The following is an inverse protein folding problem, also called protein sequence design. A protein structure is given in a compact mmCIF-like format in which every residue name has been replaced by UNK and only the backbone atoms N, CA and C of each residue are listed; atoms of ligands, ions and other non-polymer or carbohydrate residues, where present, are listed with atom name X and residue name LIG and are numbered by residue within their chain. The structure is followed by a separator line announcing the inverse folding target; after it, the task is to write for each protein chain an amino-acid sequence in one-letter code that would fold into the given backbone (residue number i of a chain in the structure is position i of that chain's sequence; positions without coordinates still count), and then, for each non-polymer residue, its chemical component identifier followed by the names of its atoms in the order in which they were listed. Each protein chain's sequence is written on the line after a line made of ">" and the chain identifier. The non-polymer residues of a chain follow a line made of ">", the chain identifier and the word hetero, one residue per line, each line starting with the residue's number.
data_IF_332210964523
#
_entry.id   IF_332210964523
#
_cell.length_a   1.000
_cell.length_b   1.000
_cell.length_c   1.000
_cell.angle_alpha   90.00
_cell.angle_beta   90.00
_cell.angle_gamma   90.00
#
_symmetry.space_group_name_H-M   'P 1'
#
loop_
_entity.id
_entity.type
_entity.pdbx_description
1 polymer ?
#
# COMPACT_ATOMS: atom_id res chain seq x y z
N UNK A 1 8.09 -0.98 -10.87
CA UNK A 1 8.23 -2.21 -9.12
C UNK A 1 7.26 -1.91 -8.73
N UNK A 2 6.15 -1.04 -8.53
CA UNK A 2 5.15 -1.09 -7.99
C UNK A 2 3.75 -1.79 -8.06
N UNK A 3 3.32 -1.35 -9.43
CA UNK A 3 2.24 -2.53 -9.88
C UNK A 3 2.67 -3.61 -9.67
N UNK A 4 4.13 -4.47 -9.81
CA UNK A 4 4.84 -5.68 -10.02
C UNK A 4 4.74 -5.97 -8.65
N UNK A 5 5.00 -5.44 -7.83
CA UNK A 5 4.76 -6.23 -6.20
C UNK A 5 3.20 -6.18 -5.86
N UNK A 6 1.96 -5.77 -6.36
CA UNK A 6 1.26 -5.94 -6.51
C UNK A 6 0.40 -6.90 -6.65
N UNK A 7 0.56 -7.21 -8.19
CA UNK A 7 0.57 -8.37 -8.77
C UNK A 7 1.24 -9.50 -8.15
N UNK A 8 2.84 -9.38 -7.57
CA UNK A 8 3.06 -10.84 -7.17
C UNK A 8 2.33 -11.23 -6.06
N UNK A 9 1.73 -9.79 -4.78
CA UNK A 9 0.63 -10.53 -3.99
C UNK A 9 -0.34 -10.80 -4.51
N UNK A 10 -0.84 -10.48 -5.77
CA UNK A 10 -2.01 -10.88 -5.71
C UNK A 10 -2.10 -12.37 -6.24
N UNK A 11 -0.46 -12.90 -6.58
CA UNK A 11 -0.49 -14.39 -7.61
C UNK A 11 -0.11 -15.53 -6.75
N UNK A 12 1.41 -15.81 -6.04
CA UNK A 12 1.56 -16.62 -5.19
C UNK A 12 2.21 -15.96 -3.95
N UNK A 13 2.44 -14.63 -4.26
CA UNK A 13 3.01 -14.09 -2.54
C UNK A 13 1.36 -13.58 -1.89
N UNK A 14 1.07 -12.52 -1.09
CA UNK A 14 0.72 -12.49 -0.16
C UNK A 14 -1.09 -12.91 0.03
N UNK A 15 -1.46 -12.91 -0.89
CA UNK A 15 -2.90 -13.16 -0.84
C UNK A 15 -3.10 -14.10 -2.07
N UNK A 16 -2.00 -15.30 -2.65
CA UNK A 16 -1.62 -16.46 -2.72
C UNK A 16 -3.48 -16.83 -4.22
N UNK A 17 -3.66 -15.95 -4.79
CA UNK A 17 -5.11 -15.59 -5.31
C UNK A 17 -4.80 -17.49 -6.50
N UNK A 18 -3.77 -17.55 -7.32
CA UNK A 18 -3.47 -18.48 -8.19
C UNK A 18 -3.91 -19.44 -7.49
N UNK A 19 -3.56 -20.24 -5.86
CA UNK A 19 -4.12 -21.17 -5.49
C UNK A 19 -5.48 -21.19 -4.71
N UNK A 20 -6.17 -20.42 -5.12
CA UNK A 20 -7.33 -20.40 -4.60
C UNK A 20 -8.71 -20.43 -5.21
N UNK A 21 -9.17 -21.68 -4.84
CA UNK A 21 -10.15 -22.26 -5.23
C UNK A 21 -11.46 -21.23 -4.81
N UNK A 22 -11.54 -20.28 -5.46
CA UNK A 22 -12.80 -19.11 -5.27
C UNK A 22 -13.16 -19.65 -6.88
N UNK A 23 -14.63 -19.17 -6.65
CA UNK A 23 -15.75 -19.14 -7.99
C UNK A 23 -14.99 -17.38 -8.99
N UNK A 24 -15.15 -17.70 -10.15
CA UNK A 24 -14.90 -16.67 -10.94
C UNK A 24 -15.44 -15.60 -10.65
N UNK A 25 -16.40 -15.63 -10.21
CA UNK A 25 -17.47 -14.00 -9.76
C UNK A 25 -16.48 -13.78 -8.72
N UNK A 26 -16.18 -14.68 -7.47
CA UNK A 26 -16.01 -14.03 -6.39
C UNK A 26 -14.56 -13.67 -6.48
N UNK A 27 -13.20 -14.52 -7.08
CA UNK A 27 -12.65 -13.85 -7.88
C UNK A 27 -12.36 -12.38 -8.72
N UNK A 28 -13.10 -11.93 -9.15
CA UNK A 28 -13.35 -11.18 -10.32
C UNK A 28 -13.55 -10.13 -9.31
N UNK A 29 -14.54 -10.10 -8.43
CA UNK A 29 -15.13 -9.01 -7.21
C UNK A 29 -14.36 -8.92 -6.33
N UNK A 30 -12.95 -9.74 -6.18
CA UNK A 30 -12.15 -9.65 -5.32
C UNK A 30 -10.62 -8.64 -5.77
N UNK A 31 -10.38 -8.83 -7.11
CA UNK A 31 -9.28 -8.48 -7.57
C UNK A 31 -9.89 -7.15 -8.05
N UNK A 32 -11.22 -6.57 -8.34
CA UNK A 32 -11.38 -5.11 -8.32
C UNK A 32 -11.78 -4.60 -7.02
N UNK A 33 -12.03 -4.83 -6.06
CA UNK A 33 -11.53 -4.27 -4.76
C UNK A 33 -10.20 -4.14 -4.23
N UNK A 34 -9.40 -5.16 -4.62
CA UNK A 34 -8.11 -4.83 -4.61
C UNK A 34 -7.32 -3.95 -5.57
N UNK A 35 -7.91 -3.73 -6.61
CA UNK A 35 -7.64 -2.56 -7.84
C UNK A 35 -8.20 -1.26 -6.94
N UNK A 36 -9.56 -1.27 -6.45
CA UNK A 36 -10.15 0.35 -5.64
C UNK A 36 -8.75 0.92 -4.76
N UNK A 37 -8.49 -0.39 -3.86
CA UNK A 37 -7.89 -0.16 -2.38
C UNK A 37 -6.91 0.75 -2.60
N UNK A 38 -6.10 -0.19 -3.69
CA UNK A 38 -4.60 0.07 -4.22
C UNK A 38 -5.10 1.78 -4.91
N UNK A 39 -5.89 2.48 -5.86
CA UNK A 39 -5.77 3.50 -6.06
C UNK A 39 -6.26 4.45 -5.14
N UNK A 40 -7.02 4.08 -4.05
CA UNK A 40 -7.13 4.82 -3.20
C UNK A 40 -6.18 5.44 -2.06
N UNK A 41 -5.54 4.12 -1.46
CA UNK A 41 -4.12 4.24 -0.57
C UNK A 41 -2.92 5.22 -1.68
N UNK A 42 -2.83 4.77 -3.43
CA UNK A 42 -1.56 5.85 -4.47
C UNK A 42 -2.59 7.68 -4.30
N UNK A 43 -3.62 7.72 -4.26
CA UNK A 43 -4.11 8.90 -4.22
C UNK A 43 -3.92 9.67 -2.79
N UNK A 44 -3.66 8.71 -1.14
CA UNK A 44 -3.26 8.94 -0.02
C UNK A 44 -1.88 9.49 0.02
N UNK A 45 -0.90 8.58 -0.27
CA UNK A 45 0.21 8.25 -0.94
C UNK A 45 0.92 9.94 -1.51
N UNK A 46 0.06 10.02 -2.27
CA UNK A 46 0.73 11.33 -3.03
C UNK A 46 0.28 12.54 -2.26
N UNK A 47 -0.95 12.79 -1.97
CA UNK A 47 -1.61 13.83 -0.81
C UNK A 47 -0.68 14.14 0.35
N UNK A 48 -0.24 12.94 1.20
CA UNK A 48 0.90 13.42 2.22
C UNK A 48 2.41 13.66 1.43
N UNK A 49 2.63 13.27 0.11
CA UNK A 49 3.83 13.66 -0.52
C UNK A 49 3.60 15.31 -0.95
N UNK A 50 2.39 16.03 -0.72
CA UNK A 50 2.40 16.99 -1.65
C UNK A 50 2.38 17.86 0.20
N UNK A 51 2.12 17.64 1.27
CA UNK A 51 1.80 17.67 2.66
C UNK A 51 3.43 17.90 3.14
N UNK A 52 4.29 17.60 2.47
CA UNK A 52 6.11 17.31 2.98
C UNK A 52 5.94 16.52 4.44
N UNK A 53 5.21 16.02 4.91
CA UNK A 53 4.74 15.04 6.34
C UNK A 53 5.50 13.74 5.83
N UNK A 54 5.63 13.45 4.34
CA UNK A 54 6.45 12.30 4.28
C UNK A 54 7.25 11.52 5.10
N UNK A 55 8.38 12.86 5.59
CA UNK A 55 9.49 12.24 6.62
C UNK A 55 9.40 11.67 7.78
N UNK A 56 8.25 11.88 8.42
CA UNK A 56 7.63 11.41 9.76
C UNK A 56 7.41 10.02 9.22
N UNK A 57 6.74 9.76 8.02
CA UNK A 57 5.90 8.54 8.01
C UNK A 57 6.81 7.54 7.47
N UNK A 58 7.43 7.90 6.42
CA UNK A 58 8.84 7.30 5.69
C UNK A 58 9.87 7.53 5.60
N UNK A 59 11.20 6.82 4.71
CA UNK A 59 12.18 6.92 4.55
C UNK A 59 12.60 8.00 3.39
N UNK A 60 12.93 8.77 3.40
CA UNK A 60 12.70 9.63 1.90
C UNK A 60 14.31 9.12 1.03
N UNK A 61 13.66 9.59 -0.16
CA UNK A 61 14.69 9.13 -1.32
C UNK A 61 16.26 9.97 -1.27
N UNK A 62 16.80 9.29 -1.58
CA UNK A 62 18.40 9.98 -1.09
C UNK A 62 18.68 10.64 -3.00
N UNK A 63 19.20 11.40 -2.51
CA UNK A 63 19.88 12.45 -3.96
C UNK A 63 20.37 11.42 -4.46
N UNK A 64 20.25 11.67 -6.03
CA UNK A 64 21.33 10.45 -6.94
C UNK A 64 20.87 9.07 -7.06
N UNK A 65 19.47 8.77 -6.43
CA UNK A 65 19.01 7.37 -6.53
C UNK A 65 18.26 7.42 -7.63
N UNK A 66 17.90 6.70 -8.86
CA UNK A 66 17.19 6.71 -10.41
C UNK A 66 15.87 6.36 -9.87
N UNK A 67 15.91 4.90 -8.63
CA UNK A 67 14.64 5.09 -8.51
C UNK A 67 13.84 5.19 -7.21
N UNK A 68 12.65 5.69 -6.72
CA UNK A 68 12.05 5.67 -5.86
C UNK A 68 12.38 4.39 -4.89
N UNK A 69 12.87 4.71 -3.51
CA UNK A 69 12.52 3.66 -2.47
C UNK A 69 11.04 3.42 -2.45
N UNK A 70 10.44 4.13 -2.19
CA UNK A 70 8.80 4.19 -1.64
C UNK A 70 7.92 4.60 -2.87
N UNK A 71 6.87 3.66 -3.09
CA UNK A 71 6.07 3.85 -4.18
C UNK A 71 4.66 5.04 -3.04
N UNK A 72 4.33 5.59 -4.09
CA UNK A 72 2.98 6.58 -3.35
C UNK A 72 1.87 5.40 -2.70
N UNK A 73 1.54 4.65 -3.18
CA UNK A 73 0.69 3.34 -2.93
C UNK A 73 1.58 2.85 -1.48
N UNK A 74 2.90 2.53 -1.47
CA UNK A 74 3.50 2.25 -0.13
C UNK A 74 3.44 3.09 0.82
N UNK A 75 3.71 4.15 0.71
CA UNK A 75 3.89 5.72 1.54
C UNK A 75 2.18 5.69 2.24
N UNK A 76 1.20 5.74 1.43
CA UNK A 76 -0.60 5.59 1.64
C UNK A 76 -1.08 5.03 2.49
N UNK A 77 -0.39 3.55 2.55
CA UNK A 77 -0.95 2.11 3.09
C UNK A 77 0.14 2.46 4.90
N UNK A 78 1.44 2.74 4.50
CA UNK A 78 2.23 2.91 5.64
C UNK A 78 1.84 3.93 6.52
N UNK A 79 1.29 4.89 6.29
CA UNK A 79 0.55 5.99 7.09
C UNK A 79 -0.76 5.70 7.72
N UNK A 80 -1.30 4.76 7.03
CA UNK A 80 -2.36 4.48 7.91
C UNK A 80 -2.10 3.55 9.01
N UNK A 81 -1.29 2.29 8.70
CA UNK A 81 -0.74 1.84 10.29
C UNK A 81 -0.23 2.68 10.84
N UNK A 82 0.77 3.50 10.62
CA UNK A 82 1.02 4.71 11.31
C UNK A 82 0.29 5.36 12.28
N UNK A 83 -1.01 5.97 12.01
CA UNK A 83 -1.88 6.35 12.57
C UNK A 83 -2.76 5.26 13.29
N UNK A 84 -2.89 4.26 13.16
CA UNK A 84 -3.66 2.78 13.58
C UNK A 84 -2.72 2.53 14.79
N UNK A 85 -1.19 2.49 14.86
CA UNK A 85 -0.08 1.99 15.88
C UNK A 85 -0.19 3.30 17.01
N UNK A 86 -0.09 4.50 16.76
CA UNK A 86 -0.77 5.82 17.72
C UNK A 86 -1.61 5.65 18.27
N UNK A 87 -3.02 5.34 17.63
CA UNK A 87 -4.17 5.41 18.07
C UNK A 87 -4.28 4.34 19.40
N UNK A 88 -3.66 3.41 18.95
CA UNK A 88 -3.42 1.99 19.92
C UNK A 88 -3.36 2.10 21.43
N UNK A 89 -2.06 2.86 21.10
CA UNK A 89 -0.80 3.19 21.67
C UNK A 89 -1.38 3.99 22.72
N UNK A 90 -2.27 5.14 22.32
CA UNK A 90 -2.94 6.02 23.51
C UNK A 90 -3.99 5.36 24.07
N UNK A 91 -4.52 4.10 23.41
CA UNK A 91 -5.99 3.73 24.38
C UNK A 91 -5.06 2.82 25.08
N UNK A 92 -3.94 2.27 25.18
CA UNK A 92 -3.66 1.62 26.75
C UNK A 92 -2.64 2.79 27.48
N UNK A 93 -2.20 3.92 27.29
CA UNK A 93 -1.12 4.54 28.41
C UNK A 93 -2.83 5.30 29.20
#
# INVERSE_FOLDING_TARGET
>A
MCIEAMLSDCKKGGYNLEGSQANIQRLTNLILLVAIAYTASFYHGNYIKKLECQRYICRLNEPGRRDRRHSNFWVGIYSELWVLAGNYLVDIV
#
